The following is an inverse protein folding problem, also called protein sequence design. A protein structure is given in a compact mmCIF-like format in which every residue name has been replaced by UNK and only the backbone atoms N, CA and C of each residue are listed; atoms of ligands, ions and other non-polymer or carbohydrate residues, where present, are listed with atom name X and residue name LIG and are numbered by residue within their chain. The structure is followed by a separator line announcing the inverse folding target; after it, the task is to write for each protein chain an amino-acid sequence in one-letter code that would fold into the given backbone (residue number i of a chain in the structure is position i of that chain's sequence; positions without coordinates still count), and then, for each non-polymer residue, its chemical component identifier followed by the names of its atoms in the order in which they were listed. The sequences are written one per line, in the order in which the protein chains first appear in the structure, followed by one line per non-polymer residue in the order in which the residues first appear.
data_IF_331980858937
#
_entry.id   IF_331980858937
#
_cell.length_a   1.000
_cell.length_b   1.000
_cell.length_c   1.000
_cell.angle_alpha   90.00
_cell.angle_beta   90.00
_cell.angle_gamma   90.00
#
_symmetry.space_group_name_H-M   'P 1'
#
loop_
_entity.id
_entity.type
_entity.pdbx_description
1 polymer ?
#
# COMPACT_ATOMS: atom_id res chain seq x y z
N UNK A 1 -8.68 -24.16 -17.49
CA UNK A 1 -7.67 -23.04 -16.42
C UNK A 1 -7.32 -22.86 -15.17
N UNK A 2 -7.49 -24.11 -14.92
CA UNK A 2 -7.44 -24.60 -13.67
C UNK A 2 -6.04 -25.76 -13.08
N UNK A 3 -4.76 -25.87 -14.36
CA UNK A 3 -4.05 -26.79 -14.20
C UNK A 3 -2.62 -26.12 -13.94
N UNK A 4 -2.49 -24.89 -13.96
CA UNK A 4 -1.46 -23.77 -14.01
C UNK A 4 -1.18 -23.66 -12.95
N UNK A 5 -2.24 -23.10 -11.57
CA UNK A 5 -1.59 -22.89 -10.27
C UNK A 5 -1.41 -24.13 -9.67
N UNK A 6 -1.65 -25.45 -9.80
CA UNK A 6 -0.88 -26.33 -9.19
C UNK A 6 0.55 -26.66 -9.44
N UNK A 7 1.06 -25.84 -10.30
CA UNK A 7 2.59 -26.12 -10.10
C UNK A 7 3.68 -24.98 -9.87
N UNK A 8 2.59 -24.01 -9.02
CA UNK A 8 3.90 -23.06 -8.34
C UNK A 8 3.38 -23.09 -6.92
N UNK A 9 4.12 -23.25 -6.12
CA UNK A 9 4.37 -22.67 -4.93
C UNK A 9 4.36 -21.12 -4.41
N UNK A 10 3.41 -20.53 -4.59
CA UNK A 10 3.44 -19.10 -3.99
C UNK A 10 3.48 -19.23 -2.77
N UNK A 11 4.75 -18.74 -2.09
CA UNK A 11 4.84 -18.31 -0.81
C UNK A 11 5.06 -16.81 -0.55
N UNK A 12 4.48 -15.88 0.35
CA UNK A 12 3.96 -14.78 0.25
C UNK A 12 4.75 -14.55 2.18
N UNK A 13 5.00 -13.53 2.03
CA UNK A 13 5.73 -13.29 2.67
C UNK A 13 4.79 -11.79 3.40
N UNK A 14 4.36 -12.13 4.53
CA UNK A 14 3.20 -11.41 4.64
C UNK A 14 3.50 -9.63 5.84
N UNK A 15 3.96 -8.55 4.75
CA UNK A 15 4.44 -7.46 5.29
C UNK A 15 2.98 -6.49 5.72
N UNK A 16 2.99 -6.62 7.66
CA UNK A 16 1.55 -5.44 7.71
C UNK A 16 1.28 -4.53 7.45
N UNK A 17 2.52 -3.76 6.48
CA UNK A 17 2.29 -2.29 6.10
C UNK A 17 0.90 -1.62 5.08
N UNK A 18 0.85 -2.30 4.43
CA UNK A 18 -0.20 -2.60 3.70
C UNK A 18 -1.77 -2.69 3.77
N UNK A 19 -1.56 -3.68 5.63
CA UNK A 19 -2.83 -3.97 5.85
C UNK A 19 -2.93 -2.60 6.81
N UNK A 20 -2.47 -2.03 7.10
CA UNK A 20 -2.32 -0.18 7.68
C UNK A 20 -2.50 0.88 7.22
N UNK A 21 -2.82 0.72 5.74
CA UNK A 21 -3.03 1.72 5.03
C UNK A 21 -4.32 2.62 4.43
N UNK A 22 -4.47 3.68 3.78
CA UNK A 22 -6.33 4.28 3.83
C UNK A 22 -6.75 3.44 2.67
N UNK A 23 -6.21 2.46 2.06
CA UNK A 23 -6.99 1.29 0.63
C UNK A 23 -7.70 1.99 0.04
N UNK A 24 -6.30 3.22 -0.44
CA UNK A 24 -6.85 4.01 -1.50
C UNK A 24 -6.18 3.21 -2.81
N UNK A 25 -6.72 2.91 -3.99
CA UNK A 25 -6.72 1.94 -5.26
C UNK A 25 -6.44 2.86 -6.57
N UNK A 26 -5.67 3.65 -6.50
CA UNK A 26 -4.92 4.97 -7.36
C UNK A 26 -4.13 4.00 -8.35
N UNK A 27 -4.05 4.01 -9.71
CA UNK A 27 -2.94 3.89 -10.27
C UNK A 27 -2.91 5.05 -11.38
N UNK A 28 -1.67 5.30 -12.13
CA UNK A 28 -1.41 5.99 -13.39
C UNK A 28 -1.87 5.14 -14.89
N UNK A 29 -1.17 4.09 -14.46
CA UNK A 29 -1.65 2.89 -15.76
C UNK A 29 -2.62 2.65 -16.13
N UNK A 30 -3.37 2.33 -17.47
CA UNK A 30 -4.14 1.95 -18.20
C UNK A 30 -3.93 0.68 -18.42
N UNK A 31 -4.47 -0.74 -17.95
CA UNK A 31 -4.19 -1.98 -18.08
C UNK A 31 -5.16 -2.29 -17.49
N UNK A 32 -5.72 -3.40 -18.43
CA UNK A 32 -6.97 -4.24 -18.50
C UNK A 32 -7.03 -5.05 -16.97
N UNK A 33 -5.63 -5.76 -16.27
CA UNK A 33 -5.73 -6.41 -15.39
C UNK A 33 -6.02 -5.12 -13.86
N UNK A 34 -5.84 -4.35 -14.38
CA UNK A 34 -6.34 -3.69 -13.12
C UNK A 34 -7.66 -3.94 -12.59
N UNK A 35 -8.63 -3.86 -13.59
CA UNK A 35 -10.29 -4.42 -13.26
C UNK A 35 -10.11 -5.84 -12.57
N UNK A 36 -8.78 -6.56 -13.23
CA UNK A 36 -9.32 -7.84 -12.51
C UNK A 36 -8.47 -7.89 -10.86
N UNK A 37 -7.70 -6.84 -10.66
CA UNK A 37 -7.43 -6.81 -9.32
C UNK A 37 -8.43 -5.62 -8.02
N UNK A 38 -9.24 -5.41 -9.15
CA UNK A 38 -10.55 -4.49 -8.52
C UNK A 38 -11.52 -5.87 -8.07
N UNK A 39 -11.89 -6.80 -9.19
CA UNK A 39 -12.73 -7.48 -8.81
C UNK A 39 -12.07 -8.69 -7.95
N UNK A 40 -11.14 -9.16 -7.42
CA UNK A 40 -10.24 -9.91 -6.79
C UNK A 40 -10.88 -9.55 -5.52
N UNK A 41 -10.56 -7.94 -5.41
CA UNK A 41 -10.79 -7.00 -4.44
C UNK A 41 -12.42 -7.06 -3.41
N UNK A 42 -13.00 -7.32 -4.10
CA UNK A 42 -14.54 -7.05 -4.29
C UNK A 42 -15.02 -8.42 -3.82
N UNK A 43 -14.39 -9.48 -4.55
CA UNK A 43 -14.53 -10.71 -4.30
C UNK A 43 -14.16 -11.25 -3.07
N UNK A 44 -13.59 -10.17 -2.35
CA UNK A 44 -12.84 -10.79 -1.02
C UNK A 44 -13.54 -9.94 0.30
N UNK A 45 -14.28 -9.05 -0.34
CA UNK A 45 -15.01 -8.35 0.94
C UNK A 45 -15.15 -6.62 0.95
N UNK A 46 -14.40 -6.11 -0.60
CA UNK A 46 -13.93 -4.88 -0.29
C UNK A 46 -15.55 -4.33 -0.78
N UNK A 47 -15.71 -2.76 -0.67
CA UNK A 47 -17.14 -2.94 -1.48
C UNK A 47 -17.08 -2.58 -2.90
N UNK A 48 -18.33 -2.61 -3.06
CA UNK A 48 -18.52 -2.82 -5.07
C UNK A 48 -18.08 -1.42 -5.69
N UNK A 49 -18.41 -0.28 -4.82
CA UNK A 49 -18.20 1.10 -5.35
C UNK A 49 -16.71 1.01 -5.94
N UNK A 50 -16.18 0.57 -5.55
CA UNK A 50 -14.56 0.90 -5.53
C UNK A 50 -14.06 0.40 -7.67
N UNK A 51 -15.23 -0.04 -8.01
CA UNK A 51 -15.14 -0.90 -9.61
C UNK A 51 -15.52 0.77 -9.89
N UNK A 52 -16.12 1.67 -10.13
CA UNK A 52 -16.79 2.61 -10.55
C UNK A 52 -16.71 4.20 -9.93
N UNK A 53 -15.78 4.01 -8.10
CA UNK A 53 -15.37 5.22 -8.34
C UNK A 53 -13.90 5.86 -8.82
N UNK A 54 -14.21 7.07 -9.30
CA UNK A 54 -12.53 8.03 -9.70
C UNK A 54 -11.63 7.78 -8.53
N UNK A 55 -11.90 7.88 -7.14
CA UNK A 55 -10.84 7.34 -6.57
C UNK A 55 -11.07 6.53 -5.77
N UNK A 56 -11.26 4.85 -5.94
CA UNK A 56 -11.26 4.25 -5.05
C UNK A 56 -10.70 4.25 -3.52
N UNK A 57 -11.35 3.86 -2.47
CA UNK A 57 -10.83 3.96 -1.56
C UNK A 57 -11.46 2.57 -0.22
N UNK A 58 -11.24 1.62 0.29
CA UNK A 58 -11.93 0.44 0.51
C UNK A 58 -11.77 0.91 2.36
N UNK A 59 -10.95 2.37 3.04
CA UNK A 59 -10.54 1.99 4.48
C UNK A 59 -9.70 0.87 5.06
N UNK A 60 -9.36 1.14 6.51
CA UNK A 60 -7.92 0.65 6.88
C UNK A 60 -8.81 -0.49 7.82
N UNK A 61 -10.40 -0.11 8.01
CA UNK A 61 -11.41 -0.86 8.90
C UNK A 61 -11.65 -2.30 8.18
N UNK A 62 -12.07 -2.55 6.53
CA UNK A 62 -12.34 -3.31 5.80
C UNK A 62 -11.19 -3.93 5.00
N UNK A 63 -10.12 -3.15 5.07
CA UNK A 63 -8.99 -3.96 4.27
C UNK A 63 -8.46 -5.25 4.67
N UNK A 64 -8.38 -4.94 6.37
CA UNK A 64 -7.96 -5.95 7.42
C UNK A 64 -8.76 -7.74 6.48
N UNK A 65 -10.20 -7.08 6.19
CA UNK A 65 -10.72 -8.35 5.89
C UNK A 65 -10.61 -8.94 4.61
N UNK A 66 -10.37 -8.39 3.64
CA UNK A 66 -10.10 -8.50 2.27
C UNK A 66 -8.98 -9.30 2.28
N UNK A 67 -7.70 -8.83 3.17
CA UNK A 67 -6.55 -9.57 2.93
C UNK A 67 -6.58 -10.84 3.71
N UNK A 68 -7.40 -10.77 4.63
CA UNK A 68 -7.36 -12.01 5.26
C UNK A 68 -7.91 -13.28 4.25
N UNK A 69 -9.14 -12.81 3.89
CA UNK A 69 -9.53 -13.57 2.76
C UNK A 69 -8.88 -13.51 1.66
N UNK A 70 -8.08 -13.07 1.19
CA UNK A 70 -7.11 -13.37 -0.21
C UNK A 70 -6.43 -14.24 0.53
N UNK A 71 -5.94 -14.34 1.68
CA UNK A 71 -4.50 -15.38 2.17
C UNK A 71 -5.25 -16.54 2.40
N UNK A 72 -6.93 -16.73 2.80
CA UNK A 72 -7.48 -18.02 3.32
C UNK A 72 -7.35 -18.94 1.86
N UNK A 73 -7.89 -17.90 0.72
CA UNK A 73 -8.02 -18.11 -0.59
C UNK A 73 -7.11 -19.33 -1.41
N UNK A 74 -5.73 -18.30 -0.74
CA UNK A 74 -4.50 -18.66 -1.36
C UNK A 74 -4.23 -20.54 -1.06
N UNK A 75 -4.24 -20.02 0.17
CA UNK A 75 -4.36 -21.74 1.21
C UNK A 75 -4.92 -22.70 0.91
N UNK A 76 -6.72 -21.99 0.59
CA UNK A 76 -7.17 -23.26 0.13
C UNK A 76 -6.74 -23.36 -1.72
N UNK A 77 -6.05 -23.14 -2.43
CA UNK A 77 -5.93 -23.33 -3.63
C UNK A 77 -4.43 -24.15 -3.62
N UNK A 78 -4.31 -24.64 -2.02
CA UNK A 78 -2.83 -25.18 -2.06
C UNK A 78 -1.95 -24.51 -2.13
N UNK A 79 -1.52 -23.06 -2.14
CA UNK A 79 -0.57 -21.98 -1.81
C UNK A 79 -0.31 -22.09 -0.61
N UNK A 80 1.03 -21.44 0.10
CA UNK A 80 1.33 -21.45 1.59
C UNK A 80 1.50 -19.96 1.90
N UNK A 81 1.61 -19.86 2.92
CA UNK A 81 1.77 -18.51 3.56
C UNK A 81 2.28 -18.54 4.95
N UNK A 82 4.01 -17.90 4.65
CA UNK A 82 4.44 -18.31 6.00
C UNK A 82 4.85 -17.09 6.84
N UNK A 83 4.34 -17.29 7.71
CA UNK A 83 4.10 -16.16 8.72
C UNK A 83 5.90 -16.16 9.68
N UNK A 84 6.16 -14.81 9.97
CA UNK A 84 7.64 -15.18 11.11
C UNK A 84 8.66 -15.55 10.07
N UNK A 85 8.61 -16.19 9.13
CA UNK A 85 9.77 -16.40 8.07
C UNK A 85 10.32 -15.01 7.08
N UNK A 86 11.45 -14.48 7.44
CA UNK A 86 12.19 -13.72 6.83
C UNK A 86 12.60 -14.39 5.49
N UNK A 87 13.06 -13.57 4.08
CA UNK A 87 13.34 -13.57 3.53
C UNK A 87 15.19 -12.94 3.71
N UNK A 88 16.09 -14.21 3.82
CA UNK A 88 17.31 -13.46 4.08
C UNK A 88 18.58 -13.44 2.95
N UNK A 89 18.22 -14.57 1.98
CA UNK A 89 19.14 -14.13 0.59
C UNK A 89 18.64 -14.80 -0.80
N UNK A 90 18.64 -14.30 -1.83
CA UNK A 90 18.43 -14.83 -2.69
C UNK A 90 19.45 -16.44 -3.43
N UNK A 91 18.89 -17.09 -3.84
CA UNK A 91 20.03 -18.21 -4.44
C UNK A 91 20.49 -18.22 -6.02
N UNK A 92 21.46 -17.01 -6.85
CA UNK A 92 21.21 -17.37 -7.94
C UNK A 92 22.72 -18.08 -8.40
N UNK A 93 22.24 -19.02 -9.56
CA UNK A 93 23.30 -19.10 -10.52
C UNK A 93 23.08 -19.25 -11.62
N UNK A 94 24.52 -18.72 -12.90
CA UNK A 94 24.30 -18.53 -14.08
C UNK A 94 23.18 -17.15 -14.09
N UNK A 95 23.08 -15.83 -13.37
CA UNK A 95 22.16 -15.47 -13.67
C UNK A 95 20.63 -15.31 -13.53
N UNK A 96 20.34 -16.77 -12.67
CA UNK A 96 18.91 -17.30 -12.46
C UNK A 96 18.70 -17.61 -11.31
N UNK A 97 17.26 -17.25 -10.50
CA UNK A 97 17.07 -17.67 -9.19
C UNK A 97 16.82 -19.50 -9.16
N UNK A 98 17.59 -19.72 -8.40
CA UNK A 98 17.50 -20.70 -8.19
C UNK A 98 16.41 -21.52 -6.30
N UNK A 99 16.57 -20.49 -5.40
CA UNK A 99 15.93 -20.85 -4.50
C UNK A 99 16.15 -19.31 -3.95
N UNK A 100 15.13 -19.22 -2.46
CA UNK A 100 15.53 -17.88 -1.42
C UNK A 100 15.96 -18.70 -0.18
N UNK A 101 16.42 -18.16 0.69
CA UNK A 101 17.18 -18.75 2.14
C UNK A 101 16.23 -17.74 2.69
N UNK A 102 15.81 -18.34 3.96
CA UNK A 102 14.55 -17.69 4.58
C UNK A 102 15.29 -18.01 6.20
N UNK A 103 14.31 -17.19 6.88
CA UNK A 103 15.42 -17.88 8.77
C UNK A 103 14.28 -19.12 8.57
N UNK A 104 13.31 -19.57 7.72
CA UNK A 104 12.72 -21.08 8.41
C UNK A 104 13.38 -22.06 6.93
N UNK A 105 14.19 -21.82 6.44
CA UNK A 105 15.05 -22.49 5.56
C UNK A 105 15.01 -22.65 4.31
N UNK A 106 15.72 -23.52 3.13
CA UNK A 106 15.83 -22.87 1.72
C UNK A 106 14.35 -23.09 1.25
N UNK A 107 14.21 -22.21 0.44
CA UNK A 107 12.66 -22.65 -0.58
C UNK A 107 13.54 -22.96 -2.11
N UNK A 108 12.74 -23.52 -2.66
CA UNK A 108 13.43 -24.30 -4.08
C UNK A 108 12.05 -23.17 -4.83
N UNK A 109 13.01 -21.97 -5.84
CA UNK A 109 11.85 -21.22 -6.60
C UNK A 109 12.69 -21.09 -8.38
N UNK A 110 12.15 -21.08 -9.34
CA UNK A 110 12.68 -20.17 -10.36
C UNK A 110 11.87 -19.00 -10.52
N UNK A 111 10.78 -18.88 -9.97
CA UNK A 111 10.68 -17.14 -9.70
C UNK A 111 10.03 -17.02 -8.43
N UNK A 112 10.63 -15.41 -8.58
CA UNK A 112 10.55 -14.55 -7.29
C UNK A 112 9.92 -13.32 -7.11
N UNK A 113 8.83 -12.93 -7.18
CA UNK A 113 8.45 -11.02 -6.84
C UNK A 113 8.80 -10.51 -5.27
N UNK A 114 9.47 -9.65 -5.68
CA UNK A 114 9.68 -9.07 -4.32
C UNK A 114 8.56 -8.04 -4.23
N UNK A 115 7.89 -7.81 -3.59
CA UNK A 115 7.01 -6.86 -3.04
C UNK A 115 7.19 -6.57 -1.18
N UNK A 116 8.52 -6.08 -0.98
CA UNK A 116 8.30 -5.88 0.15
C UNK A 116 8.71 -4.26 0.68
N UNK A 117 8.12 -3.55 -0.35
CA UNK A 117 7.77 -2.19 0.33
C UNK A 117 9.44 -1.27 0.30
N UNK A 118 9.33 -0.36 0.52
CA UNK A 118 10.12 0.66 0.98
C UNK A 118 11.41 0.44 1.96
N UNK A 119 10.80 -0.02 3.09
CA UNK A 119 11.40 0.13 4.22
C UNK A 119 12.14 -1.29 4.60
N UNK A 120 12.06 -2.07 3.58
CA UNK A 120 13.09 -3.18 3.70
C UNK A 120 14.33 -3.00 3.59
N UNK A 121 14.97 -1.96 4.26
CA UNK A 121 16.72 -1.64 3.55
C UNK A 121 17.07 -2.45 4.14
N UNK A 122 17.46 -3.59 4.96
CA UNK A 122 18.03 -4.92 5.26
C UNK A 122 18.77 -5.93 4.00
N UNK A 123 16.64 -6.13 3.71
CA UNK A 123 16.76 -6.80 2.16
C UNK A 123 17.49 -5.90 1.02
N UNK A 124 17.05 -4.83 0.94
CA UNK A 124 17.56 -4.63 -0.13
C UNK A 124 19.48 -4.05 -0.33
N UNK A 125 20.16 -4.15 1.11
CA UNK A 125 21.45 -4.40 1.30
C UNK A 125 21.82 -5.50 0.91
N UNK A 126 21.27 -6.50 1.05
CA UNK A 126 21.44 -8.12 0.58
C UNK A 126 21.37 -7.81 -0.64
N UNK A 127 20.46 -7.75 -1.28
CA UNK A 127 19.91 -7.76 -2.69
C UNK A 127 20.89 -7.70 -3.35
N UNK A 128 21.54 -6.30 -2.86
CA UNK A 128 23.37 -5.82 -3.86
C UNK A 128 24.60 -6.71 -3.32
N UNK A 129 24.54 -7.01 -2.27
CA UNK A 129 25.37 -8.10 -1.99
C UNK A 129 25.45 -9.20 -2.82
N UNK A 130 24.13 -9.54 -2.99
CA UNK A 130 23.55 -10.84 -3.88
C UNK A 130 23.96 -10.63 -5.40
N UNK A 131 24.36 -9.57 -5.68
CA UNK A 131 24.65 -9.24 -7.21
C UNK A 131 23.53 -8.75 -7.84
N UNK A 132 22.39 -8.36 -7.39
CA UNK A 132 20.98 -7.86 -7.92
C UNK A 132 21.29 -6.10 -7.98
N UNK A 133 21.07 -6.11 -9.34
CA UNK A 133 21.27 -4.37 -9.91
C UNK A 133 20.25 -3.75 -9.22
N UNK A 134 20.52 -2.56 -8.30
CA UNK A 134 19.43 -1.88 -7.70
C UNK A 134 19.89 -0.11 -8.27
N UNK A 135 18.82 0.46 -9.46
CA UNK A 135 18.93 2.24 -8.89
C UNK A 135 18.35 2.55 -8.31
N UNK A 136 19.25 3.49 -7.86
CA UNK A 136 18.75 4.45 -6.95
C UNK A 136 17.47 5.51 -7.62
N UNK A 137 16.75 6.15 -7.05
CA UNK A 137 15.63 6.68 -7.36
C UNK A 137 15.09 7.93 -6.70
N UNK A 138 14.72 9.27 -7.19
CA UNK A 138 14.42 10.27 -6.16
C UNK A 138 13.12 9.81 -5.84
N UNK A 139 13.33 10.73 -4.36
CA UNK A 139 11.51 10.72 -3.50
C UNK A 139 11.63 11.73 -3.22
N UNK A 140 10.04 12.38 -2.90
CA UNK A 140 10.11 13.56 -2.08
C UNK A 140 9.62 13.35 -0.57
N UNK A 141 10.12 14.25 -0.15
CA UNK A 141 10.47 14.31 1.16
C UNK A 141 9.70 15.63 2.09
N UNK A 142 9.04 15.21 3.25
CA UNK A 142 7.97 15.96 3.60
C UNK A 142 7.73 15.68 5.09
N UNK A 143 6.09 16.71 5.42
CA UNK A 143 6.21 16.36 6.53
C UNK A 143 4.19 16.21 6.61
N UNK A 144 3.68 15.18 7.30
CA UNK A 144 2.10 15.20 8.06
C UNK A 144 1.77 15.88 8.28
N UNK A 145 0.69 16.98 7.78
CA UNK A 145 -0.30 17.92 9.09
C UNK A 145 -1.42 17.47 9.08
N UNK A 146 -1.77 17.95 10.29
CA UNK A 146 -3.46 17.33 10.53
C UNK A 146 -4.21 18.53 10.92
N UNK A 147 -5.40 18.61 10.40
CA UNK A 147 -7.10 19.38 10.98
C UNK A 147 -7.59 19.13 10.89
N UNK A 148 -8.83 19.80 11.61
CA UNK A 148 -10.24 19.35 11.99
C UNK A 148 -10.77 19.51 10.73
N UNK A 149 -11.26 17.99 9.94
CA UNK A 149 -12.43 17.85 8.97
C UNK A 149 -12.92 18.78 8.50
N UNK A 150 -13.65 19.67 9.81
CA UNK A 150 -15.06 20.75 9.26
C UNK A 150 -14.25 22.21 8.79
N UNK A 151 -12.95 22.12 9.22
CA UNK A 151 -12.44 23.38 8.63
C UNK A 151 -12.38 23.04 7.44
N UNK A 152 -12.05 22.07 7.27
CA UNK A 152 -11.44 21.71 5.23
C UNK A 152 -12.58 21.39 4.22
N UNK A 153 -14.19 20.77 5.27
CA UNK A 153 -15.56 20.99 4.42
C UNK A 153 -15.71 21.97 4.57
N UNK A 154 -15.91 23.55 5.57
CA UNK A 154 -16.26 24.62 5.32
C UNK A 154 -15.45 25.45 4.23
N UNK A 155 -13.78 25.23 3.99
CA UNK A 155 -13.41 25.94 3.41
C UNK A 155 -13.82 25.41 2.02
N UNK A 156 -13.92 24.43 1.76
CA UNK A 156 -14.47 23.53 0.36
C UNK A 156 -16.14 23.88 -0.02
N UNK A 157 -16.60 23.71 0.96
CA UNK A 157 -18.51 23.24 0.78
C UNK A 157 -18.97 24.98 1.17
N UNK A 158 -18.39 25.75 1.97
CA UNK A 158 -19.16 27.01 2.82
C UNK A 158 -20.30 26.74 3.80
N UNK A 159 -21.10 27.39 2.88
CA UNK A 159 -22.70 26.73 3.60
C UNK A 159 -23.34 25.87 3.42
N UNK A 160 -22.36 25.13 2.52
CA UNK A 160 -23.11 23.57 1.92
C UNK A 160 -22.49 22.85 3.23
N UNK A 161 -21.47 23.19 4.19
CA UNK A 161 -20.45 21.81 4.40
C UNK A 161 -21.45 21.30 5.87
N UNK A 162 -21.10 19.83 5.56
CA UNK A 162 -22.08 18.81 6.58
C UNK A 162 -23.75 18.62 5.84
N UNK A 163 -24.02 19.02 4.49
CA UNK A 163 -24.99 18.37 3.88
C UNK A 163 -25.00 16.98 3.80
N UNK A 164 -25.97 16.29 3.80
CA UNK A 164 -25.92 14.88 3.65
C UNK A 164 -24.98 14.09 2.39
N UNK A 165 -25.23 15.00 1.21
CA UNK A 165 -25.39 14.63 0.15
C UNK A 165 -23.72 14.93 -0.52
N UNK A 166 -23.09 15.32 0.49
CA UNK A 166 -21.56 16.19 0.06
C UNK A 166 -20.88 15.19 0.30
N UNK A 167 -19.73 14.45 0.26
CA UNK A 167 -18.79 13.82 1.10
C UNK A 167 -17.78 14.75 1.83
N UNK A 168 -16.89 13.90 2.17
CA UNK A 168 -16.13 14.50 3.39
C UNK A 168 -15.32 15.16 2.39
N UNK A 169 -14.96 16.71 2.28
CA UNK A 169 -13.94 17.33 1.37
C UNK A 169 -12.14 16.69 1.86
N UNK A 170 -11.77 16.75 0.36
CA UNK A 170 -10.56 16.42 0.29
C UNK A 170 -10.00 17.41 -0.62
N UNK A 171 -8.71 17.39 -0.73
CA UNK A 171 -7.63 18.54 -1.49
C UNK A 171 -6.67 17.94 -2.19
N UNK A 172 -6.19 18.51 -3.12
CA UNK A 172 -4.97 17.73 -3.71
C UNK A 172 -4.44 19.51 -4.26
N UNK A 173 -3.46 19.75 -3.96
CA UNK A 173 -2.83 21.30 -3.97
C UNK A 173 -1.30 20.72 -4.20
N UNK A 174 -0.81 22.03 -5.20
CA UNK A 174 0.54 21.91 -5.51
C UNK A 174 0.89 23.52 -5.86
N UNK A 175 1.96 23.69 -5.65
CA UNK A 175 2.69 24.85 -5.96
C UNK A 175 3.95 24.84 -6.51
N UNK A 176 4.94 25.62 -7.33
CA UNK A 176 5.77 25.47 -7.50
C UNK A 176 6.61 27.28 -7.01
N UNK A 177 7.71 27.43 -7.42
CA UNK A 177 8.14 28.53 -7.03
C UNK A 177 9.41 28.96 -8.29
N UNK A 178 9.43 29.75 -8.06
CA UNK A 178 10.03 30.83 -9.79
C UNK A 178 11.25 29.98 -10.45
N UNK A 179 12.36 28.91 -9.04
CA UNK A 179 13.21 28.02 -9.31
C UNK A 179 12.88 26.79 -9.87
N UNK A 180 11.56 26.49 -10.09
CA UNK A 180 10.97 24.68 -10.28
C UNK A 180 10.93 24.24 -9.53
N UNK A 181 11.52 24.80 -8.08
CA UNK A 181 10.95 23.55 -7.16
C UNK A 181 9.34 23.12 -6.75
N UNK A 182 8.90 22.44 -6.72
CA UNK A 182 7.47 22.07 -6.49
C UNK A 182 7.48 22.02 -4.88
N UNK A 183 6.67 22.23 -4.30
CA UNK A 183 5.39 21.55 -2.78
C UNK A 183 4.01 21.35 -3.37
N UNK A 184 3.91 19.76 -2.86
CA UNK A 184 2.30 19.42 -3.14
C UNK A 184 1.86 18.82 -1.76
N UNK A 185 0.57 18.59 -1.98
CA UNK A 185 -0.11 17.68 -0.94
C UNK A 185 0.11 16.25 -1.60
N UNK A 186 0.00 15.33 -0.46
CA UNK A 186 0.29 13.89 -1.13
C UNK A 186 -0.52 13.03 0.17
N UNK A 187 -1.28 12.25 -0.12
CA UNK A 187 -2.04 10.82 0.62
C UNK A 187 -2.98 11.67 1.32
N UNK A 188 -3.79 12.73 0.92
CA UNK A 188 -4.62 13.39 1.97
C UNK A 188 -5.60 12.22 2.50
N UNK A 189 -6.16 12.16 3.50
CA UNK A 189 -6.74 11.18 4.56
C UNK A 189 -7.99 12.12 5.06
N UNK A 190 -9.05 12.02 4.58
CA UNK A 190 -10.67 12.53 5.00
C UNK A 190 -10.72 12.00 6.36
N UNK A 191 -11.21 12.48 7.30
CA UNK A 191 -11.89 11.71 8.08
C UNK A 191 -11.17 10.52 9.41
N UNK A 192 -9.60 11.32 9.15
CA UNK A 192 -8.57 10.55 9.39
C UNK A 192 -8.06 10.66 10.10
N UNK A 193 -6.50 9.77 10.11
CA UNK A 193 -5.85 10.56 11.66
C UNK A 193 -4.32 10.16 11.34
N UNK A 194 -3.13 10.45 11.63
CA UNK A 194 -1.76 10.43 11.59
C UNK A 194 -1.50 9.20 12.42
N UNK A 195 -0.27 7.85 12.34
CA UNK A 195 0.21 7.09 12.46
C UNK A 195 1.58 7.07 12.53
N UNK A 196 1.83 6.43 13.32
CA UNK A 196 3.46 6.17 13.43
C UNK A 196 3.80 4.51 12.55
N UNK A 197 4.85 4.97 11.70
CA UNK A 197 5.25 3.78 10.64
C UNK A 197 6.66 3.84 10.40
N UNK A 198 7.46 3.94 11.75
CA UNK A 198 8.74 3.64 11.46
C UNK A 198 9.09 2.57 11.84
N UNK A 199 10.02 2.17 11.27
CA UNK A 199 10.43 0.88 10.41
C UNK A 199 12.01 0.55 11.28
N UNK A 200 12.53 1.25 11.90
CA UNK A 200 13.95 1.62 12.36
C UNK A 200 13.76 2.13 13.71
N UNK A 201 14.77 2.02 14.68
CA UNK A 201 15.10 2.70 15.58
C UNK A 201 15.32 4.03 15.73
N UNK A 202 14.93 5.14 16.68
CA UNK A 202 15.38 6.11 16.71
C UNK A 202 15.11 7.22 15.52
N UNK A 203 14.44 6.74 14.39
CA UNK A 203 13.41 6.73 13.18
C UNK A 203 11.68 7.63 13.44
N UNK A 204 11.39 8.76 12.81
CA UNK A 204 9.93 9.03 12.64
C UNK A 204 9.62 9.39 11.46
N UNK A 205 8.81 8.13 11.08
CA UNK A 205 7.95 8.12 9.78
C UNK A 205 6.86 7.87 10.08
N UNK A 206 5.67 8.93 9.35
CA UNK A 206 4.10 9.14 9.86
C UNK A 206 3.72 8.75 8.66
N UNK A 207 2.55 7.89 8.58
CA UNK A 207 1.13 7.94 7.54
C UNK A 207 -0.13 8.10 8.30
N UNK A 208 -0.78 8.73 7.16
CA UNK A 208 -2.19 8.43 7.03
C UNK A 208 -3.09 7.48 6.85
N UNK A 209 -4.37 7.15 8.01
CA UNK A 209 -5.19 6.67 7.69
C UNK A 209 -6.46 7.00 7.51
N UNK A 210 -7.66 6.34 6.83
CA UNK A 210 -9.34 6.79 7.32
C UNK A 210 -9.87 5.28 7.61
N UNK A 211 -10.86 5.06 7.83
CA UNK A 211 -11.56 4.02 8.10
C UNK A 211 -12.51 4.34 6.95
N UNK A 212 -13.71 3.38 6.35
CA UNK A 212 -14.27 3.30 5.55
C UNK A 212 -15.54 4.42 5.29
N UNK A 213 -15.87 4.81 6.01
CA UNK A 213 -16.89 5.79 6.74
C UNK A 213 -16.15 7.20 6.84
N UNK A 214 -14.99 7.01 6.71
CA UNK A 214 -14.15 8.99 6.88
C UNK A 214 -15.00 9.72 8.05
N UNK A 215 -15.18 9.29 8.49
CA UNK A 215 -15.92 9.95 9.96
C UNK A 215 -15.11 10.75 11.17
N UNK A 216 -13.94 10.63 11.11
CA UNK A 216 -13.28 11.02 11.94
C UNK A 216 -12.84 12.62 12.29
N UNK A 217 -12.58 13.22 13.35
CA UNK A 217 -12.98 14.07 13.61
C UNK A 217 -11.70 14.99 12.27
N UNK A 218 -10.71 14.37 12.49
CA UNK A 218 -9.60 15.21 11.80
C UNK A 218 -9.30 15.12 10.26
N UNK A 219 -8.74 15.54 9.63
CA UNK A 219 -8.16 15.06 8.78
C UNK A 219 -6.62 14.78 8.37
N UNK A 220 -5.64 14.57 7.28
CA UNK A 220 -4.15 14.95 7.34
C UNK A 220 -3.89 14.70 6.30
N UNK A 221 -3.13 15.16 5.69
CA UNK A 221 -1.91 15.06 4.60
C UNK A 221 -0.90 15.45 4.64
N UNK A 222 0.12 14.57 3.85
CA UNK A 222 1.19 14.86 3.44
C UNK A 222 1.49 16.15 2.93
N UNK A 223 2.67 16.95 3.35
CA UNK A 223 3.01 18.41 2.39
C UNK A 223 4.51 17.82 2.18
N UNK A 224 5.17 17.65 0.59
CA UNK A 224 6.30 17.34 0.11
C UNK A 224 6.85 18.10 -0.76
#
# INVERSE_FOLDING_TARGET
MTDVLSRFRVSFFCICAGTFSDGKLTTRISDPRCDFVLEEMIRHGAPEEIRYRQKPHVGTDLLRGVVKSIREEIIRLGGQVLFETKMERVVLRQGRVQAVKSSAGEIPTQVLVLAIGHSARDTFEQLCADGVFLEPKPFSVGVRIEQRQSVIDAGLYGKQAGHPALPKGEYQLSWRDEQGRGVYTFCMCPGGYVVASSSEEDTVVTNGMSEYARDGENANAALV
#
